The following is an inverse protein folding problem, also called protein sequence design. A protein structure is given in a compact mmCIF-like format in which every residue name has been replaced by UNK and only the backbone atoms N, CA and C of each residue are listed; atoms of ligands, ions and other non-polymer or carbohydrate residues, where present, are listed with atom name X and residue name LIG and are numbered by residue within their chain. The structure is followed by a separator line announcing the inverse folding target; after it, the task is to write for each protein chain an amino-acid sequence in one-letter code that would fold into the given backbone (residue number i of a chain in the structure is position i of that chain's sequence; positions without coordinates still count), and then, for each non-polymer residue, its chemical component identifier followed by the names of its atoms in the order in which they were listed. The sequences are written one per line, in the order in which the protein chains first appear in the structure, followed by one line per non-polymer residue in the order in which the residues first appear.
data_IF_993238264264
#
_entry.id   IF_993238264264
#
_cell.length_a   1.000
_cell.length_b   1.000
_cell.length_c   1.000
_cell.angle_alpha   90.00
_cell.angle_beta   90.00
_cell.angle_gamma   90.00
#
_symmetry.space_group_name_H-M   'P 1'
#
loop_
_entity.id
_entity.type
_entity.pdbx_description
1 polymer ?
#
# COMPACT_ATOMS: atom_id res chain seq x y z
N UNK A 1 -9.10 -4.31 -1.15
CA UNK A 1 -8.00 -4.05 -2.23
C UNK A 1 -6.98 -3.39 -1.90
N UNK A 2 -5.85 -3.02 -2.42
CA UNK A 2 -5.22 -1.51 -2.39
C UNK A 2 -5.85 -0.46 -2.80
N UNK A 3 -6.75 -0.30 -4.23
CA UNK A 3 -7.76 0.79 -4.07
C UNK A 3 -8.71 1.09 -3.31
N UNK A 4 -9.46 0.30 -2.35
CA UNK A 4 -10.45 0.46 -1.47
C UNK A 4 -10.22 0.72 -0.22
N UNK A 5 -8.81 0.76 -0.11
CA UNK A 5 -8.39 1.19 1.35
C UNK A 5 -7.98 2.73 0.64
N UNK A 6 -7.46 2.92 -0.06
CA UNK A 6 -7.25 4.81 -0.86
C UNK A 6 -8.30 5.28 -0.73
N UNK A 7 -9.84 4.53 -1.34
CA UNK A 7 -10.79 5.32 -1.46
C UNK A 7 -11.58 5.58 -0.06
N UNK A 8 -11.31 4.23 0.89
CA UNK A 8 -11.71 5.12 2.36
C UNK A 8 -10.93 5.86 3.09
N UNK A 9 -9.38 6.00 2.93
CA UNK A 9 -9.03 7.02 3.47
C UNK A 9 -9.45 8.79 3.08
N UNK A 10 -9.71 8.74 1.43
CA UNK A 10 -10.62 9.87 1.27
C UNK A 10 -11.95 9.92 1.62
N UNK A 11 -12.31 9.33 1.53
CA UNK A 11 -14.08 9.13 2.08
C UNK A 11 -13.61 9.69 3.69
N UNK A 12 -13.52 9.65 4.87
CA UNK A 12 -12.58 10.03 5.77
C UNK A 12 -11.75 11.36 5.89
N UNK A 13 -11.58 11.84 5.07
CA UNK A 13 -10.51 12.92 5.18
C UNK A 13 -10.50 13.90 6.22
N UNK A 14 -11.19 14.42 6.76
CA UNK A 14 -11.42 15.57 7.31
C UNK A 14 -11.48 15.14 9.21
N UNK A 15 -11.32 13.78 9.15
CA UNK A 15 -11.25 13.40 10.68
C UNK A 15 -9.53 13.22 10.72
N UNK A 16 -8.61 13.00 9.83
CA UNK A 16 -7.47 12.96 9.70
C UNK A 16 -6.61 13.75 10.67
N UNK A 17 -5.83 14.35 11.53
CA UNK A 17 -5.41 14.84 12.49
C UNK A 17 -5.41 15.70 13.02
N UNK A 18 -7.24 14.98 13.43
CA UNK A 18 -7.91 15.24 14.85
C UNK A 18 -8.77 13.93 15.49
N UNK A 19 -9.10 13.51 15.04
CA UNK A 19 -9.73 12.19 15.39
C UNK A 19 -8.40 10.66 15.42
N UNK A 20 -8.39 10.87 14.37
CA UNK A 20 -7.17 9.76 13.44
C UNK A 20 -5.48 10.43 13.34
N UNK A 21 -4.84 9.96 14.57
CA UNK A 21 -3.70 10.82 14.26
C UNK A 21 -2.34 9.71 13.56
N UNK A 22 -2.02 9.73 12.80
CA UNK A 22 -1.32 8.77 11.72
C UNK A 22 0.35 9.02 12.22
N UNK A 23 1.18 7.76 12.51
CA UNK A 23 2.18 8.23 12.35
C UNK A 23 3.39 7.15 10.81
N UNK A 24 3.90 8.01 10.44
CA UNK A 24 4.83 7.56 9.42
C UNK A 24 5.36 6.28 9.41
N UNK A 25 5.07 4.75 9.12
CA UNK A 25 5.78 3.62 8.98
C UNK A 25 5.66 3.10 7.75
N UNK A 26 6.97 3.46 6.33
CA UNK A 26 7.19 2.61 5.60
C UNK A 26 7.69 1.14 5.62
N UNK A 27 7.79 0.94 7.04
CA UNK A 27 8.91 -0.26 6.56
C UNK A 27 7.72 -1.76 6.77
N UNK A 28 6.91 -1.83 7.36
CA UNK A 28 5.47 -2.83 7.22
C UNK A 28 4.48 -2.18 7.92
N UNK A 29 3.66 -3.75 7.90
CA UNK A 29 2.60 -3.18 8.34
C UNK A 29 1.15 -3.03 7.23
N UNK A 30 -0.30 -3.35 7.32
CA UNK A 30 -1.05 -3.61 6.30
C UNK A 30 -1.41 -3.64 5.05
N UNK A 31 -0.29 -2.25 4.62
CA UNK A 31 -0.17 -1.77 3.07
C UNK A 31 0.59 -2.42 2.53
N UNK A 32 1.78 -3.50 3.50
CA UNK A 32 2.36 -4.64 2.98
C UNK A 32 1.45 -5.82 2.41
N UNK A 33 0.76 -6.21 3.40
CA UNK A 33 -0.40 -7.03 3.23
C UNK A 33 -1.09 -7.02 1.87
N UNK A 34 -1.63 -6.05 1.79
CA UNK A 34 -2.38 -5.48 0.57
C UNK A 34 -1.71 -5.73 -0.60
N UNK A 35 -0.40 -5.69 -1.05
CA UNK A 35 0.46 -5.99 -1.63
C UNK A 35 0.57 -7.41 -1.80
N UNK A 36 0.41 -8.34 -0.53
CA UNK A 36 0.89 -10.02 -1.08
C UNK A 36 -0.38 -10.31 -1.28
N UNK A 37 -1.67 -9.60 -1.12
CA UNK A 37 -3.07 -10.02 -1.68
C UNK A 37 -3.40 -10.82 -0.34
N UNK A 38 -2.90 -10.56 1.17
CA UNK A 38 -2.94 -11.35 2.43
C UNK A 38 -2.05 -12.48 2.25
N UNK A 39 -1.25 -13.02 1.16
CA UNK A 39 -0.71 -14.32 1.01
C UNK A 39 1.01 -14.03 1.77
N UNK A 40 0.92 -14.04 3.27
CA UNK A 40 1.88 -13.81 4.13
C UNK A 40 2.86 -14.96 3.86
N UNK A 41 2.56 -16.01 3.31
CA UNK A 41 3.21 -17.27 2.83
C UNK A 41 4.34 -17.79 2.19
N UNK A 42 4.15 -16.87 1.06
CA UNK A 42 4.93 -16.25 0.23
C UNK A 42 6.33 -16.63 0.00
N UNK A 43 6.70 -17.06 -0.62
CA UNK A 43 8.27 -16.86 -0.70
C UNK A 43 9.10 -15.64 -1.11
N UNK A 44 10.43 -15.62 -0.79
CA UNK A 44 10.73 -14.31 -0.89
C UNK A 44 11.24 -13.58 -2.46
N UNK A 45 10.86 -14.41 -3.37
CA UNK A 45 10.83 -14.11 -4.86
C UNK A 45 9.37 -13.99 -5.52
N UNK A 46 8.22 -14.58 -4.98
CA UNK A 46 7.18 -14.04 -5.27
C UNK A 46 6.94 -12.38 -4.49
N UNK A 47 7.14 -12.74 -3.36
CA UNK A 47 7.09 -11.38 -2.75
C UNK A 47 8.21 -10.22 -3.63
N UNK A 48 9.07 -10.38 -3.78
CA UNK A 48 10.06 -9.34 -4.71
C UNK A 48 9.11 -9.15 -5.57
N UNK A 49 8.62 -10.18 -6.57
CA UNK A 49 7.73 -9.89 -8.34
C UNK A 49 6.78 -9.18 -7.64
N UNK A 50 5.95 -9.48 -6.78
CA UNK A 50 4.81 -8.51 -6.07
C UNK A 50 4.79 -7.02 -6.05
N UNK A 51 5.96 -6.78 -4.98
CA UNK A 51 6.62 -5.51 -4.96
C UNK A 51 7.01 -4.67 -5.98
N UNK A 52 7.78 -5.37 -6.98
CA UNK A 52 8.12 -4.87 -8.21
C UNK A 52 6.98 -4.42 -9.26
N UNK A 53 5.50 -4.87 -9.29
CA UNK A 53 4.71 -5.37 -9.89
C UNK A 53 3.71 -4.55 -9.66
N UNK A 54 4.07 -4.14 -8.34
CA UNK A 54 2.94 -2.28 -7.73
C UNK A 54 3.73 -1.44 -7.74
N UNK A 55 4.86 -0.92 -8.46
CA UNK A 55 5.62 0.23 -8.71
C UNK A 55 5.05 0.82 -9.97
N UNK A 56 4.59 2.03 -9.97
CA UNK A 56 4.14 3.00 -10.76
C UNK A 56 5.47 3.20 -11.20
N UNK A 57 6.22 2.97 -12.48
CA UNK A 57 7.71 3.31 -12.96
C UNK A 57 6.76 4.43 -13.80
N UNK A 58 8.19 5.57 -14.33
CA UNK A 58 7.77 6.92 -15.05
C UNK A 58 8.42 5.79 -16.24
N UNK A 59 7.60 6.70 -17.65
CA UNK A 59 7.13 6.04 -19.06
C UNK A 59 7.48 7.13 -19.69
N UNK A 60 8.72 7.19 -19.87
CA UNK A 60 9.72 8.68 -20.85
C UNK A 60 9.46 8.37 -22.03
N UNK A 61 9.05 8.69 -22.50
CA UNK A 61 8.92 9.15 -24.03
C UNK A 61 9.59 10.58 -24.44
N UNK A 62 10.32 11.15 -25.48
CA UNK A 62 11.35 11.89 -25.52
C UNK A 62 10.22 12.85 -26.95
#
# INVERSE_FOLDING_TARGET
MIADRFAEVDKIKEIWGKRFIVLPNPTYGDWKGAIYKGDWGASAAEKNKMRKGNLKCWDFHP
#
